data_IF_449509438898
#
_entry.id   IF_449509438898
#
_cell.length_a   1.000
_cell.length_b   1.000
_cell.length_c   1.000
_cell.angle_alpha   90.00
_cell.angle_beta   90.00
_cell.angle_gamma   90.00
#
_symmetry.space_group_name_H-M   'P 1'
#
loop_
_entity.id
_entity.type
_entity.pdbx_description
1 polymer ?
#
# COMPACT_ATOMS: atom_id res chain seq x y z
N UNK A 1 63.38 62.79 -63.99
CA UNK A 1 62.17 61.71 -64.56
C UNK A 1 62.25 60.80 -63.61
N UNK A 2 61.20 60.17 -63.38
CA UNK A 2 60.69 58.82 -62.63
C UNK A 2 61.28 58.39 -61.38
N UNK A 3 60.86 58.78 -59.93
CA UNK A 3 59.53 57.74 -59.49
C UNK A 3 60.22 56.87 -58.92
N UNK A 4 59.42 57.45 -57.24
CA UNK A 4 58.96 56.78 -56.84
C UNK A 4 58.08 56.55 -55.77
N UNK A 5 56.73 56.95 -55.52
CA UNK A 5 55.31 57.35 -54.45
C UNK A 5 55.28 56.08 -53.63
N UNK A 6 55.50 55.78 -52.57
CA UNK A 6 54.91 54.86 -51.79
C UNK A 6 53.65 54.45 -51.88
N UNK A 7 53.56 53.59 -52.24
CA UNK A 7 51.76 53.16 -52.03
C UNK A 7 51.35 52.56 -50.75
N UNK A 8 51.07 53.15 -49.73
CA UNK A 8 50.71 52.67 -48.51
C UNK A 8 49.15 51.79 -48.72
N UNK A 9 49.26 50.34 -48.85
CA UNK A 9 47.62 49.90 -48.53
C UNK A 9 47.25 50.25 -47.43
N UNK A 10 45.80 49.93 -47.03
CA UNK A 10 45.33 49.89 -46.08
C UNK A 10 45.29 48.65 -45.33
N UNK A 11 44.92 48.72 -43.77
CA UNK A 11 45.38 47.49 -43.27
C UNK A 11 43.96 46.56 -43.57
N UNK A 12 43.96 45.62 -43.47
CA UNK A 12 42.69 44.59 -43.96
C UNK A 12 42.02 44.04 -42.38
N UNK A 13 40.73 44.95 -42.11
CA UNK A 13 40.39 44.86 -40.93
C UNK A 13 39.59 43.58 -41.33
N UNK A 14 40.05 42.83 -40.54
CA UNK A 14 39.69 41.16 -39.89
C UNK A 14 37.87 41.66 -39.15
N UNK A 15 36.98 41.97 -39.99
CA UNK A 15 35.54 41.68 -39.25
C UNK A 15 36.14 40.41 -38.40
N UNK A 16 35.32 40.66 -36.81
CA UNK A 16 35.06 39.17 -36.38
C UNK A 16 33.96 38.35 -36.76
N UNK A 17 34.32 37.39 -36.70
CA UNK A 17 33.27 36.03 -37.44
C UNK A 17 31.76 36.00 -36.85
N UNK A 18 30.94 36.71 -37.21
CA UNK A 18 29.53 36.58 -36.66
C UNK A 18 29.40 35.17 -36.62
N UNK A 19 29.90 33.87 -36.92
CA UNK A 19 29.81 32.26 -37.29
C UNK A 19 30.26 31.76 -35.88
N UNK A 20 30.87 32.59 -34.99
CA UNK A 20 31.21 31.73 -33.70
C UNK A 20 30.16 31.81 -32.03
N UNK A 21 29.32 33.16 -32.59
CA UNK A 21 28.87 33.79 -31.91
C UNK A 21 27.49 32.97 -32.35
N UNK A 22 26.93 33.22 -33.69
CA UNK A 22 25.78 32.12 -33.91
C UNK A 22 25.86 30.55 -33.54
N UNK A 23 26.91 30.17 -34.27
CA UNK A 23 27.17 28.55 -33.25
C UNK A 23 27.26 28.59 -31.86
N UNK A 24 27.57 29.40 -31.47
CA UNK A 24 27.33 29.41 -29.46
C UNK A 24 25.85 29.68 -29.28
N UNK A 25 25.28 29.94 -30.15
CA UNK A 25 23.40 30.63 -29.69
C UNK A 25 22.83 29.18 -30.45
N UNK A 26 23.07 28.40 -31.49
CA UNK A 26 22.36 27.25 -31.71
C UNK A 26 23.25 26.65 -30.55
N UNK A 27 24.50 26.18 -30.19
CA UNK A 27 24.47 25.51 -28.83
C UNK A 27 23.33 25.60 -27.79
N UNK A 28 22.78 26.39 -27.31
CA UNK A 28 22.25 26.97 -26.74
C UNK A 28 21.36 26.67 -26.71
N UNK A 29 20.74 26.91 -27.92
CA UNK A 29 19.27 26.13 -28.23
C UNK A 29 19.57 24.46 -28.29
N UNK A 30 20.35 24.16 -28.97
CA UNK A 30 20.71 22.53 -28.62
C UNK A 30 20.30 22.14 -27.04
N UNK A 31 20.87 23.03 -26.12
CA UNK A 31 21.03 22.46 -24.92
C UNK A 31 20.27 22.27 -24.02
N UNK A 32 19.14 23.59 -24.42
CA UNK A 32 17.62 23.71 -23.71
C UNK A 32 16.87 22.58 -23.97
N UNK A 33 16.57 22.41 -25.81
CA UNK A 33 15.63 21.37 -26.22
C UNK A 33 16.25 20.00 -25.42
N UNK A 34 17.69 19.90 -25.11
CA UNK A 34 17.98 18.36 -24.57
C UNK A 34 17.77 18.47 -22.77
N UNK A 35 17.63 19.42 -22.57
CA UNK A 35 17.33 19.63 -21.43
C UNK A 35 15.55 19.38 -20.83
N UNK A 36 14.92 20.48 -21.93
CA UNK A 36 13.37 20.29 -21.91
C UNK A 36 13.62 18.75 -22.26
N UNK A 37 14.00 17.74 -23.59
CA UNK A 37 13.61 16.63 -23.55
C UNK A 37 13.69 15.78 -22.53
N UNK A 38 14.99 16.32 -21.38
CA UNK A 38 14.98 15.52 -20.38
C UNK A 38 14.16 15.12 -19.39
N UNK A 39 13.50 16.52 -18.97
CA UNK A 39 12.53 17.03 -18.13
C UNK A 39 11.06 16.69 -18.42
N UNK A 40 10.84 15.96 -19.84
CA UNK A 40 9.77 15.59 -20.38
C UNK A 40 9.82 14.07 -19.98
N UNK A 41 11.35 13.56 -20.00
CA UNK A 41 11.46 12.03 -19.86
C UNK A 41 11.23 11.57 -18.67
N UNK A 42 11.61 12.76 -17.68
CA UNK A 42 11.19 12.82 -16.39
C UNK A 42 9.90 12.89 -16.18
N UNK A 43 9.35 11.39 -16.39
CA UNK A 43 7.77 11.35 -15.82
C UNK A 43 7.82 11.40 -14.27
N UNK A 44 7.51 12.41 -13.75
CA UNK A 44 7.09 12.83 -12.30
C UNK A 44 6.98 11.26 -11.89
N UNK A 45 7.75 10.67 -11.12
CA UNK A 45 7.09 9.84 -10.06
C UNK A 45 5.98 10.76 -9.56
N UNK A 46 4.79 10.38 -10.07
CA UNK A 46 3.41 10.05 -9.49
C UNK A 46 4.19 8.95 -8.58
N UNK A 47 4.27 9.30 -7.31
CA UNK A 47 3.32 8.47 -6.19
C UNK A 47 2.27 8.79 -6.74
N UNK A 48 1.98 7.58 -6.87
CA UNK A 48 -0.05 7.09 -7.14
C UNK A 48 -0.35 8.12 -6.24
N UNK A 49 -0.73 9.65 -6.35
CA UNK A 49 -1.66 9.96 -5.53
C UNK A 49 -2.99 9.21 -6.13
N UNK A 50 -3.25 8.31 -4.96
CA UNK A 50 -4.60 7.78 -5.30
C UNK A 50 -5.27 9.49 -5.09
N UNK A 51 -5.48 9.81 -6.18
CA UNK A 51 -6.82 10.57 -6.87
C UNK A 51 -7.55 9.38 -7.30
N UNK A 52 -8.06 8.51 -6.71
CA UNK A 52 -9.34 7.77 -7.37
C UNK A 52 -9.84 9.30 -7.97
N UNK A 53 -10.44 9.05 -9.15
CA UNK A 53 -11.52 9.81 -10.08
C UNK A 53 -12.41 9.27 -9.72
N UNK A 54 -13.44 8.99 -9.05
CA UNK A 54 -15.09 8.49 -9.11
C UNK A 54 -15.14 8.17 -10.03
N UNK A 55 -14.82 7.78 -11.17
CA UNK A 55 -16.10 7.21 -12.13
C UNK A 55 -17.36 6.25 -11.55
N UNK A 56 -18.26 7.38 -11.84
CA UNK A 56 -19.46 7.44 -11.17
C UNK A 56 -20.70 6.54 -11.45
N UNK A 57 -20.32 5.31 -10.68
CA UNK A 57 -20.87 4.06 -10.76
C UNK A 57 -20.39 3.07 -9.45
N UNK A 58 -20.20 3.51 -8.74
CA UNK A 58 -20.04 2.33 -7.44
C UNK A 58 -20.33 3.57 -6.52
N UNK A 59 -21.11 3.19 -4.98
CA UNK A 59 -21.99 3.66 -4.25
C UNK A 59 -20.61 4.22 -2.48
N UNK A 60 -20.63 5.87 -2.90
CA UNK A 60 -19.43 6.41 -2.57
C UNK A 60 -19.05 5.87 -0.77
N UNK A 61 -20.34 4.79 -0.13
CA UNK A 61 -20.24 4.64 0.87
C UNK A 61 -19.30 4.08 1.29
N UNK A 62 -18.86 2.38 1.01
CA UNK A 62 -17.98 2.11 1.01
C UNK A 62 -16.17 1.86 1.40
N UNK A 63 -15.81 3.09 0.78
CA UNK A 63 -14.77 4.30 0.40
C UNK A 63 -13.98 4.87 2.33
N UNK A 64 -15.75 4.96 2.96
CA UNK A 64 -15.94 6.12 3.96
C UNK A 64 -15.28 4.90 4.92
N UNK A 65 -15.48 3.57 4.95
CA UNK A 65 -15.33 2.92 6.31
C UNK A 65 -14.07 1.85 5.71
N UNK A 66 -13.36 2.59 4.69
CA UNK A 66 -11.93 1.15 4.58
C UNK A 66 -11.59 1.12 6.01
N UNK A 67 -10.94 -0.17 6.94
CA UNK A 67 -10.61 -0.50 7.36
C UNK A 67 -8.99 -0.25 7.54
N UNK A 68 -7.82 0.72 8.90
CA UNK A 68 -6.74 0.89 8.78
C UNK A 68 -6.12 -0.31 8.33
N UNK A 69 -6.51 -1.30 8.66
CA UNK A 69 -5.71 -2.88 8.85
C UNK A 69 -5.34 -3.44 7.57
N UNK A 70 -6.09 -2.56 6.18
CA UNK A 70 -6.23 -3.33 5.50
C UNK A 70 -5.13 -2.24 4.08
N UNK A 71 -5.34 -0.74 4.57
CA UNK A 71 -4.24 -0.06 4.29
C UNK A 71 -2.57 -0.14 4.40
N UNK A 72 -2.60 -0.84 5.89
CA UNK A 72 -1.15 -1.70 6.18
C UNK A 72 -0.94 -2.57 5.14
N UNK A 73 -1.61 -3.67 5.19
CA UNK A 73 -1.36 -4.86 4.00
C UNK A 73 -1.44 -4.25 2.69
N UNK A 74 -2.30 -3.36 2.71
CA UNK A 74 -2.35 -3.00 0.85
C UNK A 74 -1.13 -2.43 0.67
N UNK A 75 0.08 -1.91 1.40
CA UNK A 75 1.50 -1.63 0.88
C UNK A 75 1.97 -2.62 0.21
N UNK A 76 2.25 -3.86 0.74
CA UNK A 76 3.02 -4.99 0.81
C UNK A 76 2.43 -6.15 -0.57
N UNK A 77 0.77 -6.06 -0.38
CA UNK A 77 0.46 -6.69 -1.54
C UNK A 77 0.49 -5.76 -2.81
N UNK A 78 1.10 -6.63 -3.71
CA UNK A 78 1.73 -5.47 -5.32
C UNK A 78 0.58 -5.94 -6.05
N UNK A 79 -0.59 -5.21 -5.74
CA UNK A 79 -2.03 -5.19 -7.07
C UNK A 79 -2.18 -7.22 -6.90
N UNK A 80 -2.23 -7.90 -6.35
CA UNK A 80 -3.01 -8.94 -6.13
C UNK A 80 -4.11 -8.93 -5.33
N UNK A 81 -5.31 -10.06 -6.02
CA UNK A 81 -6.53 -10.16 -5.03
C UNK A 81 -5.90 -11.33 -3.28
N UNK A 82 -6.28 -10.34 -2.36
CA UNK A 82 -5.92 -11.18 -1.17
C UNK A 82 -7.33 -12.16 -0.91
N UNK A 83 -6.82 -13.11 0.05
CA UNK A 83 -7.84 -13.76 0.84
C UNK A 83 -7.84 -13.67 1.94
N UNK A 84 -9.22 -12.67 2.46
CA UNK A 84 -8.88 -12.79 4.35
C UNK A 84 -9.98 -13.30 4.77
N UNK A 85 -9.95 -14.23 5.67
CA UNK A 85 -10.36 -14.81 6.75
C UNK A 85 -10.94 -13.79 7.80
N UNK A 86 -12.28 -14.11 7.69
CA UNK A 86 -12.64 -13.00 8.52
C UNK A 86 -13.41 -14.21 10.19
N UNK A 87 -12.97 -13.87 11.47
CA UNK A 87 -13.87 -14.63 12.02
C UNK A 87 -14.20 -13.51 13.32
N UNK A 88 -15.21 -14.08 14.17
CA UNK A 88 -16.35 -13.48 14.57
C UNK A 88 -16.69 -12.33 14.05
N UNK A 89 -17.14 -12.36 12.65
CA UNK A 89 -17.27 -10.88 12.28
C UNK A 89 -18.63 -11.70 11.24
N UNK A 90 -19.86 -11.25 11.71
CA UNK A 90 -21.26 -11.56 10.83
C UNK A 90 -20.99 -11.47 9.26
N UNK A 91 -21.83 -12.21 8.22
CA UNK A 91 -22.14 -11.72 7.29
C UNK A 91 -23.46 -11.58 6.51
N UNK A 92 -24.01 -11.10 7.76
CA UNK A 92 -24.96 -9.64 7.93
C UNK A 92 -24.41 -8.05 6.88
N UNK A 93 -25.78 -8.32 5.91
CA UNK A 93 -24.73 -6.74 4.88
C UNK A 93 -25.39 -5.34 6.08
N UNK A 94 -25.49 -5.59 7.30
CA UNK A 94 -25.76 -4.62 7.88
C UNK A 94 -24.19 -4.63 9.18
N UNK A 95 -23.59 -5.24 8.97
CA UNK A 95 -22.27 -5.42 9.68
C UNK A 95 -21.43 -4.69 8.62
N UNK A 96 -20.70 -3.33 9.65
CA UNK A 96 -20.18 -2.16 9.08
C UNK A 96 -18.77 -2.89 8.70
N UNK A 97 -17.77 -3.75 9.62
CA UNK A 97 -16.88 -4.03 9.29
C UNK A 97 -16.88 -5.77 7.89
N UNK A 98 -17.85 -6.09 8.17
CA UNK A 98 -18.08 -7.22 6.71
C UNK A 98 -18.38 -6.27 5.45
N UNK A 99 -19.03 -5.41 5.67
CA UNK A 99 -19.30 -4.60 4.08
C UNK A 99 -17.90 -3.74 3.83
N UNK A 100 -17.06 -3.05 4.63
CA UNK A 100 -15.85 -2.35 4.64
C UNK A 100 -14.74 -3.72 3.54
N UNK A 101 -15.28 -4.83 4.00
CA UNK A 101 -13.85 -5.67 3.53
C UNK A 101 -14.65 -6.41 1.77
N UNK A 102 -15.79 -6.55 2.11
CA UNK A 102 -16.39 -6.97 0.94
C UNK A 102 -16.26 -6.33 -0.55
N UNK A 103 -16.31 -4.63 0.04
CA UNK A 103 -16.35 -3.74 -0.97
C UNK A 103 -14.97 -3.13 -1.74
N UNK A 104 -13.63 -4.32 -1.31
CA UNK A 104 -12.71 -3.51 -2.19
C UNK A 104 -12.56 -4.82 -2.93
N UNK A 105 -12.26 -4.32 -4.31
CA UNK A 105 -11.93 -4.62 -5.19
C UNK A 105 -11.05 -6.03 -5.31
N UNK A 106 -9.48 -5.90 -4.66
CA UNK A 106 -8.62 -6.54 -4.11
C UNK A 106 -9.09 -7.63 -3.28
N UNK A 107 -9.95 -7.81 -2.41
CA UNK A 107 -10.21 -8.41 -1.74
C UNK A 107 -11.24 -9.30 -1.66
N UNK A 108 -11.07 -10.97 -1.11
CA UNK A 108 -11.90 -12.02 -1.35
C UNK A 108 -11.93 -12.78 0.00
N UNK A 109 -13.37 -12.03 0.63
CA UNK A 109 -13.85 -12.59 2.12
C UNK A 109 -14.31 -13.79 2.46
N UNK A 110 -13.68 -14.65 3.55
CA UNK A 110 -13.98 -15.91 3.76
C UNK A 110 -14.12 -16.16 4.69
N UNK A 111 -15.19 -16.46 5.46
CA UNK A 111 -15.74 -16.53 6.67
C UNK A 111 -15.38 -17.68 7.37
N UNK A 112 -14.82 -17.34 8.20
CA UNK A 112 -13.58 -18.60 9.16
C UNK A 112 -14.94 -19.07 10.49
N UNK A 113 -15.25 -20.00 10.85
CA UNK A 113 -16.30 -20.50 11.37
C UNK A 113 -15.71 -21.31 12.26
N UNK A 114 -15.59 -20.56 13.79
CA UNK A 114 -15.22 -21.79 14.70
C UNK A 114 -16.86 -21.53 15.79
N UNK A 115 -16.69 -23.22 16.35
CA UNK A 115 -17.97 -23.39 17.35
C UNK A 115 -17.44 -22.53 18.45
N UNK A 116 -18.63 -22.38 19.35
CA UNK A 116 -18.27 -21.78 20.41
C UNK A 116 -17.83 -22.87 21.46
N UNK A 117 -17.05 -22.52 22.28
CA UNK A 117 -15.68 -23.21 23.50
C UNK A 117 -17.38 -23.27 24.37
N UNK A 118 -17.49 -24.59 25.44
CA UNK A 118 -18.12 -24.84 26.17
C UNK A 118 -18.65 -23.57 27.56
N UNK A 119 -19.31 -23.40 27.93
CA UNK A 119 -19.98 -22.07 28.63
C UNK A 119 -19.07 -22.95 30.61
N UNK A 120 -19.05 -23.74 30.13
CA UNK A 120 -18.33 -24.29 31.51
C UNK A 120 -16.61 -24.40 31.40
N UNK A 121 -16.11 -23.64 30.47
CA UNK A 121 -14.30 -23.39 29.91
C UNK A 121 -14.10 -22.19 30.74
N UNK A 122 -13.31 -21.99 31.52
CA UNK A 122 -12.76 -20.42 32.12
C UNK A 122 -11.14 -20.36 31.14
N UNK A 123 -10.51 -19.30 31.27
CA UNK A 123 -9.35 -18.56 31.13
C UNK A 123 -8.22 -19.74 31.76
N UNK A 124 -8.30 -19.84 32.92
CA UNK A 124 -7.93 -20.59 34.29
C UNK A 124 -8.15 -22.13 33.79
N UNK A 125 -8.43 -22.91 33.06
CA UNK A 125 -8.82 -24.27 32.21
C UNK A 125 -7.69 -24.16 30.83
N UNK A 126 -7.59 -23.02 29.88
CA UNK A 126 -6.65 -23.25 28.84
C UNK A 126 -5.36 -22.21 29.35
N UNK A 127 -5.36 -21.73 30.42
CA UNK A 127 -3.81 -21.01 31.01
C UNK A 127 -3.98 -20.74 32.22
N UNK A 128 -3.53 -22.29 33.09
CA UNK A 128 -3.32 -22.28 33.84
C UNK A 128 -1.88 -21.90 34.72
N UNK A 129 -1.69 -21.51 36.07
CA UNK A 129 -0.58 -20.82 36.61
C UNK A 129 0.73 -22.08 35.99
N UNK A 130 0.64 -23.34 36.35
CA UNK A 130 1.48 -24.28 35.91
C UNK A 130 1.05 -25.21 35.19
N UNK A 131 1.85 -25.77 34.18
CA UNK A 131 1.63 -27.19 33.79
C UNK A 131 3.37 -28.03 33.42
N UNK A 132 3.06 -29.27 33.77
CA UNK A 132 4.19 -30.35 33.66
C UNK A 132 4.53 -30.27 32.33
N UNK A 133 5.07 -29.06 31.73
CA UNK A 133 5.78 -29.53 30.08
C UNK A 133 6.62 -30.91 30.12
N UNK A 134 7.46 -31.41 31.22
CA UNK A 134 8.12 -32.57 30.87
C UNK A 134 8.04 -33.88 31.16
N UNK A 135 6.32 -33.93 31.70
CA UNK A 135 5.56 -35.07 31.97
C UNK A 135 6.09 -35.99 32.81
N UNK A 136 6.51 -35.36 33.72
CA UNK A 136 7.61 -36.33 35.16
C UNK A 136 6.79 -36.66 36.10
N UNK A 137 5.76 -36.37 36.19
CA UNK A 137 4.16 -36.54 36.94
C UNK A 137 2.82 -36.34 36.70
N UNK A 138 3.26 -36.46 35.57
CA UNK A 138 1.77 -36.60 34.44
C UNK A 138 2.10 -36.15 33.10
N UNK A 139 1.08 -36.67 31.79
CA UNK A 139 0.51 -35.56 31.09
C UNK A 139 -0.32 -34.59 31.06
N UNK A 140 -0.14 -33.23 31.22
CA UNK A 140 -1.47 -32.28 31.25
C UNK A 140 -2.56 -32.87 30.57
N UNK A 141 -3.77 -32.22 30.91
CA UNK A 141 -4.98 -32.56 30.30
C UNK A 141 -4.87 -30.81 30.05
N UNK A 142 -4.89 -30.98 28.45
CA UNK A 142 -5.61 -29.82 27.47
C UNK A 142 -6.55 -29.90 27.22
N UNK A 143 -7.37 -28.64 27.72
CA UNK A 143 -8.90 -28.69 26.90
C UNK A 143 -9.07 -28.84 25.81
N UNK A 144 -10.20 -28.96 25.08
CA UNK A 144 -10.71 -29.03 23.80
C UNK A 144 -11.06 -28.00 23.41
N UNK A 145 -10.09 -27.04 22.20
CA UNK A 145 -10.63 -25.55 21.73
C UNK A 145 -11.00 -25.86 20.15
N UNK A 146 -12.27 -25.78 19.99
CA UNK A 146 -13.15 -26.15 19.06
C UNK A 146 -12.03 -25.31 17.64
N UNK A 147 -11.26 -26.19 16.75
CA UNK A 147 -10.87 -25.82 15.79
C UNK A 147 -11.96 -25.79 14.33
N UNK A 148 -11.43 -24.32 13.45
CA UNK A 148 -12.09 -24.36 12.83
C UNK A 148 -12.39 -25.64 11.18
N UNK A 149 -13.10 -25.57 10.26
CA UNK A 149 -12.96 -26.79 9.43
C UNK A 149 -11.55 -26.54 8.82
N UNK A 150 -11.00 -27.71 8.50
CA UNK A 150 -9.83 -27.41 7.42
C UNK A 150 -9.42 -26.97 6.07
N UNK A 151 -11.29 -26.83 5.58
CA UNK A 151 -11.32 -26.79 4.12
C UNK A 151 -11.20 -25.39 3.90
N UNK A 152 -10.97 -24.50 4.43
CA UNK A 152 -10.47 -23.14 4.50
C UNK A 152 -8.82 -23.26 3.15
N UNK A 153 -9.50 -22.66 2.14
CA UNK A 153 -8.28 -22.53 1.11
C UNK A 153 -7.20 -21.41 1.76
N UNK A 154 -5.97 -21.43 1.59
CA UNK A 154 -4.83 -20.21 1.41
C UNK A 154 -5.21 -19.14 1.92
N UNK A 155 -5.35 -18.84 3.03
CA UNK A 155 -5.67 -17.62 3.33
C UNK A 155 -4.97 -16.81 3.72
N UNK A 156 -4.60 -15.03 3.14
CA UNK A 156 -3.49 -14.46 3.54
C UNK A 156 -3.48 -13.66 4.88
N UNK A 157 -4.40 -13.25 5.04
CA UNK A 157 -5.02 -12.67 6.17
C UNK A 157 -5.96 -13.03 6.95
N UNK A 158 -5.41 -13.26 8.43
CA UNK A 158 -7.16 -13.38 9.55
C UNK A 158 -7.44 -12.11 10.07
N UNK A 159 -8.49 -11.87 10.07
CA UNK A 159 -9.21 -10.52 10.90
C UNK A 159 -10.18 -10.76 12.17
N UNK A 160 -9.98 -10.77 13.15
CA UNK A 160 -10.77 -11.51 14.57
C UNK A 160 -11.23 -9.95 14.97
N UNK A 161 -12.95 -10.28 14.59
CA UNK A 161 -13.31 -9.28 15.71
C UNK A 161 -13.22 -9.96 16.96
N UNK A 162 -12.67 -9.17 18.02
CA UNK A 162 -12.45 -9.04 19.83
C UNK A 162 -13.61 -8.42 20.08
N UNK A 163 -14.15 -9.44 21.12
CA UNK A 163 -14.94 -7.86 22.13
C UNK A 163 -14.31 -7.05 23.15
N UNK A 164 -14.50 -5.63 22.90
CA UNK A 164 -14.27 -5.13 23.42
C UNK A 164 -14.61 -4.51 25.01
N UNK A 165 -13.84 -4.76 26.01
CA UNK A 165 -14.19 -4.84 27.21
C UNK A 165 -14.91 -3.58 27.66
N UNK A 166 -16.24 -2.83 27.68
CA UNK A 166 -16.63 -2.19 27.79
C UNK A 166 -16.07 -1.53 29.28
N UNK A 167 -15.92 -0.37 29.59
CA UNK A 167 -15.61 0.52 30.62
C UNK A 167 -16.56 0.25 31.89
N UNK A 168 -16.46 -1.13 32.51
CA UNK A 168 -17.39 -1.56 33.74
C UNK A 168 -19.05 -1.80 34.01
N UNK A 169 -19.20 -2.76 32.72
CA UNK A 169 -20.75 -3.44 33.49
C UNK A 169 -20.22 -4.79 33.55
N UNK A 170 -20.85 -4.97 35.02
CA UNK A 170 -20.53 -6.16 36.45
C UNK A 170 -21.28 -7.09 35.36
N UNK A 171 -20.31 -8.52 35.48
CA UNK A 171 -20.87 -9.37 34.76
C UNK A 171 -21.89 -10.27 36.28
N UNK A 172 -23.19 -9.85 35.70
CA UNK A 172 -24.50 -10.49 36.59
C UNK A 172 -24.25 -11.95 36.57
N UNK A 173 -23.47 -12.55 37.70
CA UNK A 173 -23.13 -14.38 37.16
C UNK A 173 -25.08 -15.08 37.60
#
# INVERSE_FOLDING_TARGET
>A
MAAASSSSSPPASNKPTNFSQKLFMISLLLLSFSLFLVVLSFKPKQQPHLAYEPNNKYNTNYLLHRPKWLDIIGKHIMGHKIKVGLVNINDDDDDDDYNSVRGDMHVEAVHVGFDHVGEDKKWEDFSPEWIDEDHKWGPPTCPDIPMPAQDYQYLDVIVARVPCRGDGMEVVG
#
